data_IF_099628798216
#
_entry.id   IF_099628798216
#
_cell.length_a   1.000
_cell.length_b   1.000
_cell.length_c   1.000
_cell.angle_alpha   90.00
_cell.angle_beta   90.00
_cell.angle_gamma   90.00
#
_symmetry.space_group_name_H-M   'P 1'
#
loop_
_entity.id
_entity.type
_entity.pdbx_description
1 polymer ?
#
# COMPACT_ATOMS: atom_id res chain seq x y z
N UNK A 1 10.12 -13.41 -16.57
CA UNK A 1 9.33 -13.76 -15.46
C UNK A 1 8.06 -14.29 -15.68
N UNK A 2 7.72 -13.77 -16.55
CA UNK A 2 6.11 -13.78 -16.23
C UNK A 2 5.48 -15.01 -16.72
N UNK A 3 6.40 -15.82 -17.66
CA UNK A 3 5.82 -17.19 -18.21
C UNK A 3 5.27 -18.14 -16.69
N UNK A 4 6.48 -18.02 -16.03
CA UNK A 4 6.53 -18.75 -14.75
C UNK A 4 5.31 -18.22 -14.17
N UNK A 5 4.95 -17.11 -13.79
CA UNK A 5 4.03 -16.87 -13.01
C UNK A 5 2.51 -17.69 -13.80
N UNK A 6 2.77 -17.31 -15.10
CA UNK A 6 1.56 -17.69 -15.72
C UNK A 6 1.12 -19.43 -15.59
N UNK A 7 2.00 -19.81 -16.00
CA UNK A 7 1.73 -21.69 -15.60
C UNK A 7 1.78 -21.75 -14.03
N UNK A 8 2.38 -21.42 -13.01
CA UNK A 8 1.59 -21.34 -12.02
C UNK A 8 0.13 -20.81 -12.06
N UNK A 9 0.09 -20.38 -12.15
CA UNK A 9 -1.75 -19.61 -11.85
C UNK A 9 -2.64 -20.48 -12.54
N UNK A 10 -1.82 -21.20 -13.57
CA UNK A 10 -2.83 -22.16 -14.80
C UNK A 10 -3.01 -23.44 -13.86
N UNK A 11 -1.51 -24.14 -13.16
CA UNK A 11 -1.73 -25.15 -12.63
C UNK A 11 -2.59 -25.29 -11.14
N UNK A 12 -2.63 -24.19 -11.22
CA UNK A 12 -3.84 -24.03 -9.52
C UNK A 12 -5.17 -23.59 -10.04
N UNK A 13 -5.57 -22.93 -11.17
CA UNK A 13 -6.40 -23.17 -11.72
C UNK A 13 -6.89 -24.38 -12.28
N UNK A 14 -5.86 -24.74 -12.98
CA UNK A 14 -6.40 -26.45 -13.15
C UNK A 14 -6.80 -27.47 -11.92
N UNK A 15 -6.24 -27.10 -10.66
CA UNK A 15 -6.15 -27.99 -9.51
C UNK A 15 -7.51 -27.45 -8.87
N UNK A 16 -7.90 -26.40 -8.86
CA UNK A 16 -9.22 -25.51 -8.08
C UNK A 16 -10.18 -26.40 -8.86
N UNK A 17 -10.05 -26.17 -10.17
CA UNK A 17 -11.68 -26.76 -11.04
C UNK A 17 -11.38 -28.27 -11.12
N UNK A 18 -11.02 -29.12 -10.69
CA UNK A 18 -10.59 -30.40 -10.38
C UNK A 18 -10.96 -30.62 -8.92
N UNK A 19 -10.77 -29.32 -8.27
CA UNK A 19 -10.92 -29.77 -6.48
C UNK A 19 -12.95 -29.88 -6.73
N UNK A 20 -13.02 -28.77 -7.15
CA UNK A 20 -14.32 -28.14 -7.81
C UNK A 20 -15.08 -29.77 -8.49
N UNK A 21 -14.77 -30.18 -9.17
CA UNK A 21 -15.36 -30.86 -10.17
C UNK A 21 -15.74 -32.43 -9.02
N UNK A 22 -14.47 -32.67 -7.99
CA UNK A 22 -14.61 -33.48 -7.12
C UNK A 22 -16.10 -33.53 -6.21
N UNK A 23 -15.82 -32.45 -5.76
CA UNK A 23 -16.52 -31.89 -4.73
C UNK A 23 -17.85 -30.99 -5.13
N UNK A 24 -18.58 -31.79 -6.26
CA UNK A 24 -19.52 -30.83 -6.42
C UNK A 24 -20.68 -31.68 -5.79
N UNK A 25 -20.66 -31.88 -4.85
CA UNK A 25 -22.32 -32.29 -3.87
C UNK A 25 -22.79 -30.94 -3.03
N UNK A 26 -24.32 -31.16 -3.40
CA UNK A 26 -25.14 -30.68 -2.75
C UNK A 26 -25.12 -30.34 -1.33
N UNK A 27 -25.00 -29.38 -0.25
CA UNK A 27 -25.22 -29.38 0.87
C UNK A 27 -26.19 -28.33 1.44
N UNK A 28 -27.35 -29.13 2.33
CA UNK A 28 -28.09 -28.73 2.36
C UNK A 28 -27.98 -27.68 3.68
N UNK A 29 -28.18 -26.30 3.62
CA UNK A 29 -27.71 -25.33 4.39
C UNK A 29 -29.51 -24.57 5.42
N UNK A 30 -29.77 -24.85 6.24
CA UNK A 30 -30.42 -24.65 7.10
C UNK A 30 -30.56 -23.02 7.65
N UNK A 31 -31.97 -22.09 7.34
CA UNK A 31 -31.62 -20.85 7.29
C UNK A 31 -32.14 -20.13 8.22
N UNK A 32 -33.75 -20.92 8.53
CA UNK A 32 -34.68 -20.43 9.67
C UNK A 32 -35.92 -21.44 9.51
N UNK A 33 -36.18 -22.34 10.24
CA UNK A 33 -37.84 -23.07 11.02
C UNK A 33 -37.34 -24.31 9.55
N UNK A 34 -37.87 -24.68 8.68
CA UNK A 34 -37.60 -25.45 7.67
C UNK A 34 -37.18 -24.82 6.21
N UNK A 35 -36.98 -23.86 5.98
CA UNK A 35 -36.40 -23.08 5.13
C UNK A 35 -34.53 -23.81 4.63
N UNK A 36 -34.29 -24.24 4.07
CA UNK A 36 -33.05 -25.40 3.65
C UNK A 36 -32.72 -25.31 2.17
N UNK A 37 -31.57 -24.73 2.12
CA UNK A 37 -30.70 -23.79 0.48
C UNK A 37 -29.93 -25.25 0.42
N UNK A 38 -29.84 -25.58 -0.95
CA UNK A 38 -28.77 -26.60 -1.30
C UNK A 38 -28.13 -25.75 -1.68
N UNK A 39 -27.33 -25.84 -1.80
CA UNK A 39 -25.76 -24.91 -1.84
C UNK A 39 -24.89 -25.90 -2.12
N UNK A 40 -23.92 -25.95 -3.10
CA UNK A 40 -22.47 -26.53 -3.64
C UNK A 40 -21.61 -26.45 -3.00
N UNK A 41 -20.66 -27.32 -2.34
CA UNK A 41 -20.27 -27.31 -1.04
C UNK A 41 -18.81 -26.40 -1.70
N UNK A 42 -18.17 -26.31 -3.22
CA UNK A 42 -17.24 -25.01 -3.68
C UNK A 42 -17.39 -23.88 -3.66
N UNK A 43 -18.99 -23.29 -3.66
CA UNK A 43 -19.49 -22.00 -3.97
C UNK A 43 -19.65 -21.88 -2.07
N UNK A 44 -20.21 -23.03 -1.12
CA UNK A 44 -20.21 -22.50 0.37
C UNK A 44 -18.92 -22.51 0.59
N UNK A 45 -17.86 -22.95 0.60
CA UNK A 45 -16.26 -23.05 1.17
C UNK A 45 -15.91 -21.36 0.45
N UNK A 46 -15.86 -21.51 -0.93
CA UNK A 46 -15.65 -19.79 -1.34
C UNK A 46 -16.23 -18.80 -0.58
N UNK A 47 -17.90 -18.48 -0.39
CA UNK A 47 -18.35 -17.88 0.37
C UNK A 47 -17.86 -17.39 1.51
N UNK A 48 -17.55 -18.81 2.65
CA UNK A 48 -17.18 -18.96 3.88
C UNK A 48 -15.42 -17.81 3.77
N UNK A 49 -14.70 -18.21 2.76
CA UNK A 49 -13.34 -17.86 3.09
C UNK A 49 -13.65 -16.33 2.21
N UNK A 50 -14.35 -15.66 1.67
CA UNK A 50 -15.02 -13.79 0.89
C UNK A 50 -14.99 -13.22 2.47
N UNK A 51 -15.69 -14.19 3.26
CA UNK A 51 -16.69 -13.86 4.54
C UNK A 51 -15.07 -13.43 5.98
N UNK A 52 -14.41 -13.89 5.47
CA UNK A 52 -13.22 -14.28 6.89
C UNK A 52 -12.23 -13.71 6.11
N UNK A 53 -12.41 -13.60 4.71
CA UNK A 53 -10.56 -12.97 3.92
C UNK A 53 -10.63 -11.42 3.86
N UNK A 54 -12.03 -11.16 3.25
CA UNK A 54 -12.76 -9.26 3.13
C UNK A 54 -12.15 -8.52 3.73
N UNK A 55 -12.47 -8.92 4.96
CA UNK A 55 -12.32 -7.67 6.27
C UNK A 55 -11.21 -7.56 6.64
N UNK A 56 -10.21 -8.57 6.24
CA UNK A 56 -8.65 -8.74 6.47
C UNK A 56 -8.33 -8.13 5.59
N UNK A 57 -8.53 -8.32 4.45
CA UNK A 57 -7.79 -7.67 2.76
C UNK A 57 -8.17 -5.90 3.39
N UNK A 58 -9.45 -5.86 3.47
CA UNK A 58 -10.01 -4.04 4.03
C UNK A 58 -9.25 -3.56 5.00
N UNK A 59 -8.86 -4.30 5.94
CA UNK A 59 -8.22 -3.78 6.89
C UNK A 59 -6.24 -3.27 6.31
N UNK A 60 -6.03 -4.74 5.77
CA UNK A 60 -4.32 -4.89 5.26
C UNK A 60 -4.10 -3.31 4.16
N UNK A 61 -5.38 -3.19 3.58
CA UNK A 61 -5.36 -2.58 2.48
C UNK A 61 -5.38 -1.10 3.21
N UNK A 62 -6.14 -0.58 3.87
CA UNK A 62 -6.56 0.94 4.84
C UNK A 62 -5.36 0.72 5.45
N UNK A 63 -4.59 -0.31 6.33
CA UNK A 63 -3.14 0.04 6.75
C UNK A 63 -2.31 0.92 5.77
N UNK A 64 -2.17 0.02 4.62
CA UNK A 64 -1.04 0.22 3.48
C UNK A 64 -1.31 1.81 2.67
N UNK A 65 -2.59 2.10 2.97
CA UNK A 65 -2.72 3.60 2.60
C UNK A 65 -2.56 4.45 3.28
N UNK A 66 -2.70 3.98 4.82
CA UNK A 66 -2.30 5.05 6.14
C UNK A 66 -0.59 5.48 5.75
N UNK A 67 0.15 3.98 5.36
CA UNK A 67 1.63 4.53 5.57
C UNK A 67 1.97 5.26 4.70
N UNK A 68 1.96 4.45 3.43
CA UNK A 68 1.88 5.47 2.05
C UNK A 68 1.94 7.32 2.30
N UNK A 69 0.43 7.42 3.01
CA UNK A 69 0.33 9.00 3.00
C UNK A 69 1.30 9.36 4.07
N UNK A 70 1.46 8.16 5.05
CA UNK A 70 2.42 8.82 6.45
C UNK A 70 3.96 9.44 5.46
N UNK A 71 4.50 8.25 4.83
CA UNK A 71 5.54 8.69 3.71
C UNK A 71 6.05 9.54 2.98
N UNK A 72 4.49 10.02 2.64
CA UNK A 72 4.53 11.37 1.30
C UNK A 72 4.53 12.42 2.53
N UNK A 73 3.94 12.40 3.29
CA UNK A 73 4.24 13.69 4.64
C UNK A 73 5.38 13.68 4.77
N UNK A 74 6.14 12.69 5.25
CA UNK A 74 7.50 12.82 5.62
C UNK A 74 8.46 13.00 4.78
N UNK A 75 8.38 13.05 4.02
CA UNK A 75 9.23 13.32 2.31
C UNK A 75 9.01 14.79 1.83
N UNK A 76 7.88 15.55 2.44
CA UNK A 76 7.43 17.00 1.98
C UNK A 76 7.87 17.88 3.37
N UNK A 77 8.07 16.89 4.81
CA UNK A 77 8.75 17.35 5.84
C UNK A 77 9.77 17.67 5.48
N UNK A 78 10.42 16.67 5.01
CA UNK A 78 11.94 16.93 4.53
C UNK A 78 12.57 17.43 3.50
N UNK A 79 11.72 17.55 2.59
CA UNK A 79 11.78 18.81 1.48
C UNK A 79 12.44 20.19 1.99
N UNK A 80 11.01 20.58 2.59
CA UNK A 80 10.54 21.89 3.72
C UNK A 80 12.04 21.77 4.14
N UNK A 81 12.20 20.91 5.29
CA UNK A 81 13.41 20.92 6.31
C UNK A 81 14.90 21.52 5.81
N UNK A 82 14.64 21.10 4.23
CA UNK A 82 15.93 21.25 3.14
C UNK A 82 15.99 22.10 2.78
N UNK A 83 15.17 22.96 2.36
CA UNK A 83 14.86 24.49 1.89
C UNK A 83 15.19 25.00 2.91
N UNK A 84 14.21 25.08 4.35
CA UNK A 84 13.93 26.05 5.29
C UNK A 84 16.35 26.11 5.64
N UNK A 85 16.79 24.78 5.53
CA UNK A 85 18.25 24.94 6.12
C UNK A 85 19.18 25.73 4.82
N UNK A 86 18.37 25.91 3.41
CA UNK A 86 19.47 27.21 2.70
C UNK A 86 19.06 28.76 2.69
N UNK A 87 18.30 29.07 4.09
CA UNK A 87 18.89 30.74 3.90
C UNK A 87 20.00 30.67 5.11
N UNK A 88 21.45 30.58 4.13
CA UNK A 88 22.79 30.53 4.28
C UNK A 88 24.00 30.90 3.65
N UNK A 89 24.26 31.16 2.40
CA UNK A 89 24.69 31.04 1.25
C UNK A 89 25.11 32.28 0.43
N UNK A 90 23.92 33.54 1.22
CA UNK A 90 24.18 33.73 -0.18
C UNK A 90 24.26 35.79 0.68
N UNK A 91 24.10 35.74 2.28
CA UNK A 91 25.05 37.40 2.84
C UNK A 91 26.38 37.30 3.73
N UNK A 92 26.97 36.67 2.79
CA UNK A 92 28.77 37.00 3.21
C UNK A 92 28.67 38.15 2.02
N UNK A 93 27.46 39.10 2.03
CA UNK A 93 27.91 40.68 1.42
C UNK A 93 28.93 41.08 2.24
N UNK A 94 30.51 41.20 1.91
CA UNK A 94 31.70 41.61 2.27
C UNK A 94 30.99 42.74 2.83
N UNK A 95 31.29 43.93 3.44
CA UNK A 95 31.48 45.10 4.14
C UNK A 95 31.60 46.10 3.15
N UNK A 96 31.15 47.24 2.61
CA UNK A 96 31.97 47.87 2.10
C UNK A 96 33.60 48.25 2.58
N UNK A 97 34.69 48.05 2.13
CA UNK A 97 36.00 48.38 1.76
C UNK A 97 35.47 49.97 2.22
N UNK A 98 35.92 50.35 2.77
CA UNK A 98 36.13 51.93 3.53
C UNK A 98 37.45 52.40 3.24
N UNK A 99 37.79 52.92 2.02
CA UNK A 99 39.10 53.23 1.65
C UNK A 99 39.67 53.75 2.86
N UNK A 100 41.19 53.29 2.73
CA UNK A 100 41.88 53.82 4.11
C UNK A 100 42.21 54.97 4.05
N UNK A 101 41.83 56.43 4.24
CA UNK A 101 42.64 57.24 4.23
C UNK A 101 43.76 57.07 5.18
N UNK A 102 44.41 56.53 4.47
CA UNK A 102 46.16 56.91 5.11
C UNK A 102 46.71 58.57 5.16
N UNK A 103 46.41 58.92 6.27
CA UNK A 103 47.26 60.16 6.54
C UNK A 103 48.76 60.71 6.42
N UNK A 104 48.43 61.99 6.26
CA UNK A 104 50.21 62.33 6.65
C UNK A 104 49.83 63.93 6.94
N UNK A 105 50.28 64.30 7.87
CA UNK A 105 50.41 65.30 8.77
C UNK A 105 52.13 66.14 8.53
N UNK A 106 51.56 67.13 8.00
CA UNK A 106 53.07 68.77 7.64
C UNK A 106 52.57 70.05 7.65
#
# INVERSE_FOLDING_TARGET
MQFLKTAFWVVVAVALALFCKANWASVPVKLWGDLVADVKLPILMGLAFLLGAVPLWIALRATRWSMRRRLEASEKALANALAVSEPGLTRAALPPETPDIVATPS
#
